data_IF_054321513662
#
_entry.id   IF_054321513662
#
_cell.length_a   1.000
_cell.length_b   1.000
_cell.length_c   1.000
_cell.angle_alpha   90.00
_cell.angle_beta   90.00
_cell.angle_gamma   90.00
#
_symmetry.space_group_name_H-M   'P 1'
#
loop_
_entity.id
_entity.type
_entity.pdbx_description
1 polymer ?
#
# COMPACT_ATOMS: atom_id res chain seq x y z
N UNK A 1 -0.98 -1.73 -2.31
CA UNK A 1 -0.68 -3.36 -2.35
C UNK A 1 -0.21 -3.80 -0.91
N UNK A 2 0.02 -5.10 -0.42
CA UNK A 2 0.37 -6.01 0.75
C UNK A 2 1.50 -6.55 0.69
N UNK A 3 2.45 -6.82 1.64
CA UNK A 3 3.39 -7.72 1.84
C UNK A 3 3.58 -8.22 3.36
N UNK A 4 3.95 -9.05 3.18
CA UNK A 4 4.51 -10.22 4.60
C UNK A 4 5.27 -8.83 4.92
N UNK A 5 5.22 -9.22 6.45
CA UNK A 5 5.55 -8.67 7.50
C UNK A 5 7.44 -9.24 7.28
N UNK A 6 7.60 -10.45 7.55
CA UNK A 6 8.37 -10.60 7.10
C UNK A 6 9.38 -10.73 6.13
N UNK A 7 8.85 -10.19 5.53
CA UNK A 7 9.81 -9.78 4.10
C UNK A 7 10.71 -8.34 4.47
N UNK A 8 10.35 -7.76 5.62
CA UNK A 8 11.30 -6.85 6.00
C UNK A 8 12.08 -6.97 7.49
N UNK A 9 12.24 -8.30 7.84
CA UNK A 9 12.75 -8.73 8.91
C UNK A 9 14.17 -8.61 9.30
N UNK A 10 14.76 -8.17 7.93
CA UNK A 10 16.47 -8.06 7.51
C UNK A 10 16.55 -6.67 7.15
N UNK A 11 16.30 -6.10 7.60
CA UNK A 11 17.01 -4.39 6.98
C UNK A 11 18.62 -4.37 7.22
N UNK A 12 19.64 -3.97 6.73
CA UNK A 12 20.74 -3.34 6.59
C UNK A 12 21.12 -2.03 6.65
N UNK A 13 22.10 -1.82 7.02
CA UNK A 13 22.70 -0.10 8.48
C UNK A 13 22.57 0.47 7.27
N UNK A 14 21.82 0.73 5.50
CA UNK A 14 21.38 1.50 4.41
C UNK A 14 19.90 1.17 4.59
N UNK A 15 19.34 0.65 5.54
CA UNK A 15 17.60 0.12 5.46
C UNK A 15 17.44 -1.01 4.58
N UNK A 16 16.38 -0.66 3.92
CA UNK A 16 15.23 -1.38 2.52
C UNK A 16 14.62 -0.97 2.19
N UNK A 17 14.35 -1.39 0.66
CA UNK A 17 13.42 -0.38 -0.30
C UNK A 17 12.04 -1.12 -0.24
N UNK A 18 10.96 -0.73 0.27
CA UNK A 18 10.25 -1.18 0.99
C UNK A 18 9.22 -0.71 -0.62
N UNK A 19 8.92 -0.17 -1.22
CA UNK A 19 8.16 0.55 -2.06
C UNK A 19 9.09 1.01 -3.23
N UNK A 20 8.72 1.52 -4.45
CA UNK A 20 9.31 2.10 -5.71
C UNK A 20 8.06 3.15 -5.80
N UNK A 21 8.40 4.38 -6.17
CA UNK A 21 7.70 5.53 -5.75
C UNK A 21 7.97 6.35 -7.29
N UNK A 22 6.69 6.96 -8.03
CA UNK A 22 7.04 7.43 -9.37
C UNK A 22 7.24 8.79 -8.93
N UNK A 23 8.29 10.15 -9.65
CA UNK A 23 9.04 11.03 -9.11
C UNK A 23 7.98 12.07 -8.35
N UNK A 24 6.68 11.59 -8.46
CA UNK A 24 5.49 12.79 -8.17
C UNK A 24 4.87 12.20 -6.98
N UNK A 25 5.19 10.91 -6.94
CA UNK A 25 4.17 9.89 -5.73
C UNK A 25 4.86 9.99 -4.03
N UNK A 26 4.51 10.47 -3.40
CA UNK A 26 4.20 10.64 -1.47
C UNK A 26 3.91 8.62 -1.31
N UNK A 27 4.98 8.64 -0.07
CA UNK A 27 3.79 7.64 0.78
C UNK A 27 3.08 8.40 1.66
N UNK A 28 1.53 7.87 1.57
CA UNK A 28 0.66 9.07 2.53
C UNK A 28 0.51 7.97 3.89
N UNK A 29 0.60 6.39 3.73
CA UNK A 29 0.78 5.41 5.25
C UNK A 29 1.24 4.35 4.95
N UNK A 30 1.58 3.69 6.24
CA UNK A 30 2.03 1.90 5.97
C UNK A 30 1.40 1.87 7.17
N UNK A 31 0.66 0.36 6.76
CA UNK A 31 -0.34 0.09 7.99
C UNK A 31 -0.24 -1.30 8.10
N UNK A 32 -0.36 -1.97 9.29
CA UNK A 32 -0.08 -3.57 9.40
C UNK A 32 -2.02 -3.84 9.46
N UNK A 33 -1.93 -5.06 8.95
CA UNK A 33 -3.30 -5.56 8.80
C UNK A 33 -3.76 -7.00 9.43
N UNK A 34 -4.02 -7.97 9.69
CA UNK A 34 -3.89 -9.20 9.77
C UNK A 34 -4.93 -10.33 8.61
N UNK A 35 -4.95 -10.07 7.84
CA UNK A 35 -5.24 -10.87 6.51
C UNK A 35 -7.32 -10.80 6.93
N UNK A 36 -7.73 -10.24 6.98
CA UNK A 36 -9.43 -10.26 7.53
C UNK A 36 -9.75 -8.42 7.17
N UNK A 37 -8.41 -7.32 7.41
CA UNK A 37 -9.58 -6.41 7.26
C UNK A 37 -9.79 -5.23 6.90
N UNK A 38 -10.95 -4.27 6.46
CA UNK A 38 -11.33 -3.44 5.70
C UNK A 38 -10.74 -2.48 5.41
N UNK A 39 -10.70 -1.86 4.22
CA UNK A 39 -9.62 -0.92 3.67
C UNK A 39 -10.66 0.55 3.34
N UNK A 40 -10.49 1.36 4.00
CA UNK A 40 -11.14 2.82 3.62
C UNK A 40 -10.30 4.12 2.92
N UNK A 41 -10.40 4.28 1.75
CA UNK A 41 -9.71 5.47 1.28
C UNK A 41 -10.57 6.56 0.83
N UNK A 42 -10.43 7.66 1.48
CA UNK A 42 -11.21 8.80 1.08
C UNK A 42 -9.76 9.89 0.65
N UNK A 43 -10.53 10.73 -0.60
CA UNK A 43 -10.37 11.63 -1.14
C UNK A 43 -11.05 13.35 -1.08
N UNK A 44 -9.88 14.05 -0.83
CA UNK A 44 -10.23 15.63 -0.74
C UNK A 44 -11.35 16.03 -1.48
N UNK A 45 -11.89 15.89 -2.38
CA UNK A 45 -12.61 15.97 -3.52
C UNK A 45 -14.20 14.88 -2.94
N UNK A 46 -14.59 14.66 -1.87
CA UNK A 46 -15.68 13.46 -1.24
C UNK A 46 -15.62 12.26 -1.92
N UNK A 47 -14.71 11.87 -2.40
CA UNK A 47 -15.07 10.87 -3.21
C UNK A 47 -14.30 9.58 -1.92
N UNK A 48 -14.95 8.30 -2.16
CA UNK A 48 -14.46 7.30 -0.80
C UNK A 48 -14.41 6.05 -1.28
N UNK A 49 -14.02 5.39 -0.82
CA UNK A 49 -13.90 3.35 -1.35
C UNK A 49 -13.49 2.70 -0.31
N UNK A 50 -14.74 1.56 -0.31
CA UNK A 50 -14.55 0.65 0.76
C UNK A 50 -14.24 -0.95 0.21
N UNK A 51 -12.82 -1.51 0.73
CA UNK A 51 -13.08 -2.87 0.40
C UNK A 51 -12.18 -3.77 1.32
N UNK A 52 -12.57 -5.03 0.96
CA UNK A 52 -11.86 -5.89 2.26
C UNK A 52 -10.31 -6.06 1.79
N UNK A 53 -9.26 -6.09 2.40
CA UNK A 53 -8.07 -6.36 2.01
C UNK A 53 -8.07 -7.75 1.35
N UNK A 54 -8.75 -8.24 1.50
CA UNK A 54 -8.25 -9.80 0.31
C UNK A 54 -8.45 -9.44 -0.92
N UNK A 55 -8.78 -8.54 -1.16
CA UNK A 55 -9.29 -7.93 -3.25
C UNK A 55 -7.67 -7.29 -3.24
N UNK A 56 -7.18 -7.37 -2.29
CA UNK A 56 -5.50 -6.54 -2.77
C UNK A 56 -4.42 -7.90 -2.80
N UNK A 57 -4.03 -7.64 -4.04
CA UNK A 57 -3.00 -8.95 -4.09
C UNK A 57 -1.72 -8.43 -3.43
N UNK A 58 -1.54 -9.94 -2.70
CA UNK A 58 -0.11 -9.76 -1.96
C UNK A 58 1.44 -9.50 -3.00
N UNK A 59 2.44 -8.95 -3.07
CA UNK A 59 3.28 -8.34 -3.73
C UNK A 59 4.45 -8.27 -3.24
N UNK A 60 5.76 -8.40 -3.54
CA UNK A 60 6.75 -7.85 -3.37
C UNK A 60 7.15 -6.44 -2.45
N UNK A 61 8.19 -6.69 -1.79
CA UNK A 61 8.48 -5.23 -1.85
C UNK A 61 8.73 -4.48 -2.24
N UNK A 62 9.28 -4.18 -3.69
CA UNK A 62 9.60 -3.38 -4.26
C UNK A 62 8.42 -2.82 -5.45
N UNK A 63 7.58 -3.75 -5.14
CA UNK A 63 6.12 -3.56 -6.16
C UNK A 63 5.65 -2.37 -5.88
N UNK A 64 4.93 -1.47 -6.83
CA UNK A 64 4.88 -0.09 -7.04
C UNK A 64 3.15 -0.60 -6.48
N UNK A 65 2.73 -1.42 -6.61
CA UNK A 65 1.02 -2.14 -6.21
C UNK A 65 -0.06 -1.93 -7.03
N UNK A 66 -1.23 -1.98 -6.54
CA UNK A 66 -2.34 -1.46 -7.13
C UNK A 66 -3.00 -0.38 -7.33
N UNK A 67 -3.55 0.00 -7.83
CA UNK A 67 -4.57 1.64 -8.16
C UNK A 67 -5.96 0.90 -7.06
N UNK A 68 -5.89 1.84 -5.86
CA UNK A 68 -6.76 1.73 -5.00
C UNK A 68 -7.79 2.47 -5.18
N UNK A 69 -8.09 3.85 -5.72
CA UNK A 69 -9.03 4.61 -6.17
C UNK A 69 -8.46 4.97 -7.44
N UNK A 70 -9.80 5.84 -8.46
CA UNK A 70 -9.68 6.13 -9.29
C UNK A 70 -10.36 7.67 -9.58
N UNK A 71 -9.71 9.00 -9.29
CA UNK A 71 -10.19 10.23 -9.19
C UNK A 71 -10.32 10.96 -9.88
N UNK A 72 -10.49 10.20 -11.15
CA UNK A 72 -11.59 10.96 -11.54
C UNK A 72 -10.58 11.43 -13.09
N UNK A 73 -10.45 11.88 -14.13
CA UNK A 73 -9.56 12.23 -15.22
C UNK A 73 -9.37 13.29 -14.30
#
# INVERSE_FOLDING_TARGET
>A
KKTRLSAYSNPRRGGIIAINLDAEDELIAAIRTNGSQEVLIASKNGKSIRFPETEVRPMGRTAAGVRGMMLGP
#
